data_IF_559017301370
#
_entry.id   IF_559017301370
#
_cell.length_a   1.000
_cell.length_b   1.000
_cell.length_c   1.000
_cell.angle_alpha   90.00
_cell.angle_beta   90.00
_cell.angle_gamma   90.00
#
_symmetry.space_group_name_H-M   'P 1'
#
loop_
_entity.id
_entity.type
_entity.pdbx_description
1 polymer ?
#
# COMPACT_ATOMS: atom_id res chain seq x y z
N UNK A 1 -11.96 2.56 17.54
CA UNK A 1 -11.92 3.40 18.74
C UNK A 1 -10.35 3.63 19.73
N UNK A 2 -9.64 4.65 19.39
CA UNK A 2 -8.01 4.50 20.44
C UNK A 2 -8.25 5.10 21.60
N UNK A 3 -7.88 3.78 22.56
CA UNK A 3 -8.39 4.37 23.93
C UNK A 3 -7.92 5.82 24.21
N UNK A 4 -8.33 6.27 26.11
CA UNK A 4 -7.84 7.52 26.13
C UNK A 4 -6.25 7.69 26.57
N UNK A 5 -5.72 6.64 26.70
CA UNK A 5 -4.05 6.25 26.88
C UNK A 5 -3.89 6.22 25.90
N UNK A 6 -4.06 5.81 24.78
CA UNK A 6 -3.58 6.35 23.49
C UNK A 6 -3.61 7.97 22.90
N UNK A 7 -4.52 8.78 23.31
CA UNK A 7 -4.85 9.75 23.08
C UNK A 7 -3.96 11.02 23.91
N UNK A 8 -3.60 10.38 25.25
CA UNK A 8 -2.46 11.05 26.23
C UNK A 8 -1.27 11.06 25.61
N UNK A 9 -1.22 9.56 25.42
CA UNK A 9 0.34 9.76 24.94
C UNK A 9 1.02 10.47 23.79
N UNK A 10 -0.37 10.31 22.23
CA UNK A 10 0.09 11.39 21.15
C UNK A 10 0.06 12.46 21.98
N UNK A 11 -0.45 12.86 22.51
CA UNK A 11 -0.24 14.50 23.22
C UNK A 11 1.41 14.70 23.24
N UNK A 12 2.32 13.65 23.96
CA UNK A 12 3.43 14.07 23.88
C UNK A 12 4.14 14.15 23.05
N UNK A 13 3.58 13.26 21.69
CA UNK A 13 4.16 13.72 20.74
C UNK A 13 4.26 14.62 19.55
N UNK A 14 2.73 15.01 19.63
CA UNK A 14 2.58 16.00 19.41
C UNK A 14 3.04 17.66 19.63
N UNK A 15 3.49 17.45 21.46
CA UNK A 15 3.36 18.85 22.27
C UNK A 15 1.98 19.50 22.28
N UNK A 16 0.89 18.99 22.24
CA UNK A 16 -0.44 19.30 22.61
C UNK A 16 -0.39 18.74 24.54
N UNK A 17 0.54 18.13 25.07
CA UNK A 17 0.95 17.52 26.17
C UNK A 17 2.38 18.21 26.33
N UNK A 18 1.97 19.54 27.60
CA UNK A 18 3.71 20.36 27.64
C UNK A 18 3.50 19.95 29.10
N UNK A 19 5.17 20.25 29.47
CA UNK A 19 5.14 19.77 30.46
C UNK A 19 4.83 21.06 31.61
N UNK A 20 4.33 20.81 32.78
CA UNK A 20 3.52 21.14 33.67
C UNK A 20 4.19 21.48 34.34
N UNK A 21 3.92 23.16 35.33
CA UNK A 21 4.72 23.82 36.12
C UNK A 21 5.00 23.05 37.39
N UNK A 22 3.83 22.14 37.68
CA UNK A 22 3.04 22.13 39.19
C UNK A 22 4.37 20.88 39.34
N UNK A 23 5.29 20.49 40.45
CA UNK A 23 6.50 19.47 40.85
C UNK A 23 5.67 17.97 40.46
N UNK A 24 4.39 18.05 41.13
CA UNK A 24 3.83 16.79 40.88
C UNK A 24 3.67 15.64 39.57
N UNK A 25 2.97 16.95 39.23
CA UNK A 25 2.71 16.33 37.61
C UNK A 25 3.72 16.59 36.80
N UNK A 26 4.91 17.40 36.90
CA UNK A 26 5.84 17.40 36.54
C UNK A 26 6.49 16.14 36.15
N UNK A 27 6.67 15.35 37.64
CA UNK A 27 7.23 14.22 37.66
C UNK A 27 6.54 12.94 37.03
N UNK A 28 5.07 13.00 37.35
CA UNK A 28 4.12 11.71 36.53
C UNK A 28 4.47 12.09 34.99
N UNK A 29 4.37 13.60 34.10
CA UNK A 29 4.67 13.73 32.71
C UNK A 29 6.34 13.33 32.22
N UNK A 30 7.15 13.73 32.88
CA UNK A 30 8.25 12.85 33.05
C UNK A 30 8.66 11.72 32.22
N UNK A 31 7.68 10.71 33.48
CA UNK A 31 8.12 9.36 33.45
C UNK A 31 7.14 8.87 31.90
N UNK A 32 6.33 9.46 31.98
CA UNK A 32 6.00 9.13 30.77
C UNK A 32 5.93 9.53 28.99
N UNK A 33 6.82 10.91 29.73
CA UNK A 33 7.52 10.94 28.37
C UNK A 33 8.97 10.38 27.89
N UNK A 34 9.63 10.00 29.56
CA UNK A 34 10.47 8.68 29.11
C UNK A 34 9.83 7.49 28.54
N UNK A 35 8.91 6.89 28.99
CA UNK A 35 7.97 6.12 28.37
C UNK A 35 8.30 5.58 26.78
N UNK A 36 8.04 6.74 26.13
CA UNK A 36 7.73 7.39 24.95
C UNK A 36 8.97 7.26 23.96
N UNK A 37 9.69 7.60 24.63
CA UNK A 37 11.40 8.11 24.47
C UNK A 37 11.70 7.09 24.11
N UNK A 38 11.77 6.00 25.25
CA UNK A 38 12.30 4.73 24.96
C UNK A 38 11.67 3.72 23.83
N UNK A 39 10.47 3.85 23.56
CA UNK A 39 9.62 3.09 22.61
C UNK A 39 10.10 3.21 21.21
N UNK A 40 10.26 4.76 21.21
CA UNK A 40 11.05 5.32 19.73
C UNK A 40 12.25 4.98 19.63
N UNK A 41 12.82 5.12 20.95
CA UNK A 41 14.67 4.49 20.65
C UNK A 41 14.16 2.97 20.31
N UNK A 42 13.67 2.18 20.47
CA UNK A 42 13.56 1.06 20.27
C UNK A 42 13.00 0.66 19.28
N UNK A 43 12.66 1.34 18.27
CA UNK A 43 11.66 0.97 17.07
C UNK A 43 12.73 1.25 15.53
N UNK A 44 13.81 2.41 15.99
CA UNK A 44 14.19 2.62 15.42
C UNK A 44 16.14 1.84 15.05
N UNK A 45 16.65 2.03 13.65
CA UNK A 45 17.27 1.05 13.46
C UNK A 45 18.54 1.69 14.62
N UNK A 46 19.46 1.06 14.59
CA UNK A 46 20.73 1.39 16.24
C UNK A 46 21.41 2.50 15.60
N UNK A 47 21.90 2.75 14.45
CA UNK A 47 22.47 4.02 14.17
C UNK A 47 21.71 5.24 14.02
N UNK A 48 20.37 5.07 14.15
CA UNK A 48 19.47 6.67 14.61
C UNK A 48 19.59 6.79 15.66
N UNK A 49 19.59 6.00 16.58
CA UNK A 49 19.73 6.12 18.13
C UNK A 49 20.50 7.46 18.88
N UNK A 50 21.90 7.21 17.97
CA UNK A 50 22.73 8.06 18.15
C UNK A 50 22.55 9.97 17.88
N UNK A 51 21.61 10.02 16.69
CA UNK A 51 21.31 11.39 16.84
C UNK A 51 19.96 11.77 17.06
N UNK A 52 19.58 10.71 18.24
CA UNK A 52 18.04 11.27 18.88
C UNK A 52 19.02 11.92 20.18
N UNK A 53 20.06 11.03 20.80
CA UNK A 53 20.43 11.59 22.12
C UNK A 53 20.78 12.62 22.71
N UNK A 54 20.56 13.92 21.70
CA UNK A 54 20.37 15.36 22.20
C UNK A 54 19.31 15.66 22.35
N UNK A 55 18.30 15.38 22.26
CA UNK A 55 16.76 15.42 22.34
C UNK A 55 16.52 15.01 23.54
N UNK A 56 15.97 15.80 24.10
CA UNK A 56 15.38 15.59 25.84
C UNK A 56 14.14 15.45 26.41
N UNK A 57 12.63 15.33 24.87
CA UNK A 57 11.54 15.27 25.15
C UNK A 57 11.08 14.62 23.91
N UNK A 58 10.21 13.59 23.80
CA UNK A 58 9.38 12.82 22.93
C UNK A 58 8.87 14.21 21.67
N UNK A 59 8.46 14.82 22.51
CA UNK A 59 7.88 15.61 21.00
C UNK A 59 9.50 16.36 20.35
N UNK A 60 10.53 16.70 21.06
CA UNK A 60 11.83 17.79 20.06
C UNK A 60 12.75 16.05 19.50
N UNK A 61 12.50 14.88 19.93
CA UNK A 61 13.11 13.63 19.34
C UNK A 61 11.93 13.31 17.68
N UNK A 62 10.77 13.45 17.92
CA UNK A 62 9.77 13.35 17.09
C UNK A 62 10.15 14.38 15.90
N UNK A 63 9.94 15.77 16.72
CA UNK A 63 10.41 17.04 15.78
C UNK A 63 11.60 16.58 14.84
N UNK A 64 12.87 16.03 15.55
CA UNK A 64 14.38 15.74 14.67
C UNK A 64 13.78 14.78 13.64
N UNK A 65 13.10 13.32 13.84
CA UNK A 65 12.86 11.89 12.98
C UNK A 65 12.29 12.82 11.99
N UNK A 66 11.25 13.85 12.34
CA UNK A 66 10.18 14.35 11.07
C UNK A 66 11.10 15.26 10.79
N UNK A 67 11.81 16.06 10.91
CA UNK A 67 12.44 17.05 10.08
C UNK A 67 13.54 16.26 8.98
N UNK A 68 13.90 15.30 9.52
CA UNK A 68 15.30 14.28 9.15
C UNK A 68 14.65 13.58 7.76
N UNK A 69 13.86 12.72 8.26
CA UNK A 69 13.22 11.25 7.50
C UNK A 69 11.94 11.96 6.65
N UNK A 70 11.11 12.95 7.38
CA UNK A 70 9.76 13.85 6.47
C UNK A 70 10.50 13.95 5.40
N UNK A 71 11.59 13.63 4.18
CA UNK A 71 12.26 14.00 3.44
C UNK A 71 10.69 14.65 2.09
N UNK A 72 11.29 15.18 1.52
CA UNK A 72 10.25 15.55 0.61
C UNK A 72 9.66 14.62 -0.47
N UNK A 73 7.91 14.35 0.11
CA UNK A 73 7.89 13.37 -0.57
C UNK A 73 7.38 13.76 -1.70
N UNK A 74 8.00 14.70 -2.30
CA UNK A 74 8.14 14.94 -4.04
C UNK A 74 9.06 13.51 -4.56
N UNK A 75 10.22 13.16 -4.24
CA UNK A 75 11.48 12.50 -4.42
C UNK A 75 10.35 10.47 -4.32
N UNK A 76 9.73 10.65 -2.95
CA UNK A 76 9.11 9.43 -2.79
C UNK A 76 7.98 9.56 -3.80
N UNK A 77 7.45 10.22 -3.88
CA UNK A 77 6.07 10.14 -5.02
C UNK A 77 6.92 10.34 -6.44
N UNK A 78 7.86 11.23 -7.00
CA UNK A 78 8.47 10.77 -8.04
C UNK A 78 8.75 9.11 -8.33
N UNK A 79 9.50 8.48 -7.25
CA UNK A 79 9.81 7.19 -7.37
C UNK A 79 8.34 6.48 -7.34
N UNK A 80 7.54 6.53 -6.94
CA UNK A 80 5.95 5.95 -6.55
C UNK A 80 5.18 5.70 -7.86
N UNK A 81 5.05 7.14 -8.91
CA UNK A 81 4.84 7.29 -10.27
C UNK A 81 5.26 6.50 -10.83
N UNK A 82 6.73 6.31 -10.68
CA UNK A 82 7.77 5.76 -11.85
C UNK A 82 7.63 4.37 -12.08
N UNK A 83 7.42 3.60 -10.56
CA UNK A 83 6.81 2.12 -10.23
C UNK A 83 5.85 2.10 -10.54
N UNK A 84 4.62 2.47 -10.14
CA UNK A 84 3.44 2.48 -10.73
C UNK A 84 3.12 2.41 -12.41
N UNK A 85 3.61 3.55 -13.09
CA UNK A 85 3.85 3.24 -14.45
C UNK A 85 4.90 2.37 -15.05
N UNK A 86 5.16 1.51 -14.76
CA UNK A 86 6.37 -0.24 -14.76
C UNK A 86 5.68 -0.83 -14.47
N UNK A 87 4.75 -0.83 -13.50
CA UNK A 87 4.43 -2.70 -12.65
C UNK A 87 3.40 -3.12 -13.61
N UNK A 88 3.80 -4.10 -14.09
CA UNK A 88 2.48 -4.85 -15.29
C UNK A 88 2.45 -6.17 -14.53
N UNK A 89 1.26 -7.03 -14.92
CA UNK A 89 0.96 -8.39 -14.30
C UNK A 89 2.57 -9.48 -14.55
N UNK A 90 2.90 -9.15 -15.81
CA UNK A 90 4.10 -10.34 -15.87
C UNK A 90 3.90 -11.56 -15.97
N UNK A 91 4.71 -12.45 -15.37
CA UNK A 91 3.83 -13.77 -14.83
C UNK A 91 3.48 -13.98 -13.77
N UNK A 92 3.06 -12.63 -12.73
CA UNK A 92 2.17 -12.68 -11.04
C UNK A 92 0.57 -13.04 -11.87
N UNK A 93 0.75 -14.31 -10.33
CA UNK A 93 -1.06 -14.57 -10.60
C UNK A 93 -1.79 -13.17 -10.47
N UNK A 94 -2.67 -13.53 -10.94
CA UNK A 94 -3.99 -12.22 -10.56
C UNK A 94 -3.72 -11.64 -8.97
N UNK A 95 -3.99 -12.64 -8.31
CA UNK A 95 -3.69 -12.12 -6.71
C UNK A 95 -2.12 -11.97 -6.40
N UNK A 96 -1.50 -11.98 -6.97
CA UNK A 96 0.38 -11.71 -6.41
C UNK A 96 0.41 -9.99 -6.74
N UNK A 97 -0.32 -9.75 -8.44
CA UNK A 97 -0.35 -8.79 -9.31
C UNK A 97 -1.22 -7.57 -8.46
N UNK A 98 -2.14 -8.12 -8.16
CA UNK A 98 -3.34 -7.24 -7.17
C UNK A 98 -2.85 -6.77 -6.10
N UNK A 99 -1.97 -7.77 -5.32
CA UNK A 99 -1.85 -7.17 -3.86
C UNK A 99 0.11 -6.54 -4.41
N UNK A 100 1.02 -6.27 -5.31
CA UNK A 100 1.30 -5.29 -5.04
C UNK A 100 1.40 -4.31 -5.71
N UNK A 101 -0.17 -4.20 -6.93
CA UNK A 101 -0.59 -2.97 -7.36
C UNK A 101 -0.91 -2.25 -6.02
N UNK A 102 -1.68 -2.92 -5.27
CA UNK A 102 -2.74 -2.01 -3.96
C UNK A 102 -1.40 -1.42 -2.86
N UNK A 103 -0.64 -2.43 -2.95
CA UNK A 103 0.83 -1.73 -2.16
C UNK A 103 0.84 -0.47 -2.99
N UNK A 104 1.32 -0.39 -3.75
CA UNK A 104 1.84 0.75 -4.34
C UNK A 104 0.99 1.71 -4.63
N UNK A 105 -0.32 1.86 -4.53
CA UNK A 105 -1.27 2.53 -4.83
C UNK A 105 -2.10 3.35 -2.79
N UNK A 106 -1.78 2.49 -2.15
CA UNK A 106 -1.25 2.87 -0.86
C UNK A 106 -0.47 3.91 -0.37
N UNK A 107 0.53 3.53 -0.95
CA UNK A 107 1.98 4.12 -0.32
C UNK A 107 1.56 5.87 -1.65
N UNK A 108 1.25 5.83 -2.61
CA UNK A 108 1.02 7.09 -3.31
C UNK A 108 -0.03 7.33 -2.82
N UNK A 109 -1.16 7.16 -2.63
CA UNK A 109 -2.42 7.69 -1.76
C UNK A 109 -1.76 8.32 -0.48
N UNK A 110 -1.20 7.93 0.51
CA UNK A 110 -0.62 8.19 1.58
C UNK A 110 -0.09 9.19 1.48
N UNK A 111 0.37 9.87 0.44
CA UNK A 111 1.16 10.73 0.11
C UNK A 111 0.35 11.95 -0.54
N UNK A 112 -0.27 11.64 -1.65
CA UNK A 112 -0.85 12.46 -2.35
C UNK A 112 -2.36 12.93 -1.45
N UNK A 113 -2.87 12.41 -0.20
CA UNK A 113 -3.57 13.14 0.00
C UNK A 113 -3.71 13.77 1.15
N UNK A 114 -2.51 13.63 2.19
CA UNK A 114 -1.82 14.19 3.27
C UNK A 114 -2.08 15.80 3.11
N UNK A 115 -1.57 16.06 1.68
CA UNK A 115 -1.78 17.24 1.44
C UNK A 115 -3.41 17.90 0.44
N UNK A 116 -4.20 17.00 0.52
CA UNK A 116 -5.49 17.36 -0.01
C UNK A 116 -6.34 17.89 1.48
N UNK A 117 -7.08 19.47 1.59
CA UNK A 117 -7.83 19.47 2.54
C UNK A 117 -8.98 18.29 3.10
N UNK A 118 -9.53 18.20 3.53
CA UNK A 118 -9.90 17.31 4.56
C UNK A 118 -11.89 17.32 3.91
N UNK A 119 -12.73 18.83 3.22
CA UNK A 119 -13.33 19.19 2.36
C UNK A 119 -13.41 18.27 1.14
N UNK A 120 -12.28 18.39 0.43
CA UNK A 120 -11.79 18.00 -0.82
C UNK A 120 -11.88 16.41 -1.42
N UNK A 121 -10.93 15.68 0.21
CA UNK A 121 -10.63 14.50 -0.07
C UNK A 121 -12.05 13.22 -0.88
N UNK A 122 -13.07 13.69 0.11
CA UNK A 122 -14.01 12.55 -1.08
C UNK A 122 -14.19 12.27 -2.74
N UNK A 123 -13.87 14.04 -2.80
CA UNK A 123 -14.27 14.58 -4.51
C UNK A 123 -12.82 13.25 -5.20
N UNK A 124 -11.81 14.06 -4.61
CA UNK A 124 -10.43 13.09 -5.18
C UNK A 124 -10.06 11.52 -4.77
N UNK A 125 -10.85 11.20 -3.74
CA UNK A 125 -11.03 9.93 -3.59
C UNK A 125 -11.76 9.18 -4.86
N UNK A 126 -12.84 9.55 -5.04
CA UNK A 126 -13.82 8.98 -6.20
C UNK A 126 -13.28 9.41 -7.24
N UNK A 127 -12.16 9.91 -7.71
CA UNK A 127 -11.89 10.06 -8.93
C UNK A 127 -10.57 9.41 -9.10
N UNK A 128 -9.83 9.16 -8.00
CA UNK A 128 -8.89 8.40 -7.51
C UNK A 128 -8.94 6.55 -7.85
N UNK A 129 -10.34 6.29 -7.53
CA UNK A 129 -10.96 5.05 -7.55
C UNK A 129 -11.40 4.56 -9.15
N UNK A 130 -11.27 5.53 -9.73
CA UNK A 130 -11.56 4.87 -11.28
C UNK A 130 -10.54 5.08 -12.08
N UNK A 131 -9.67 5.90 -11.38
CA UNK A 131 -7.82 5.67 -12.33
C UNK A 131 -7.55 4.67 -11.68
N UNK A 132 -7.87 4.13 -10.17
CA UNK A 132 -7.35 2.93 -9.84
C UNK A 132 -7.51 1.71 -10.81
N UNK A 133 -8.30 1.49 -10.93
CA UNK A 133 -9.38 1.01 -11.42
C UNK A 133 -9.13 0.19 -12.93
N UNK A 134 -8.23 1.45 -14.09
CA UNK A 134 -8.28 1.66 -15.03
C UNK A 134 -6.90 1.50 -15.28
N UNK A 135 -5.62 1.78 -14.26
CA UNK A 135 -4.75 1.42 -14.19
C UNK A 135 -4.43 -0.40 -14.25
N UNK A 136 -5.31 -0.66 -13.47
CA UNK A 136 -5.04 -1.87 -12.39
C UNK A 136 -5.50 -2.85 -14.00
N UNK A 137 -6.69 -2.79 -14.67
CA UNK A 137 -7.28 -3.41 -16.04
C UNK A 137 -5.87 -3.26 -16.74
N UNK A 138 -5.92 -2.03 -17.12
CA UNK A 138 -4.62 -1.43 -18.25
C UNK A 138 -3.24 -2.46 -18.32
N UNK A 139 -2.73 -2.98 -17.22
CA UNK A 139 -1.78 -3.44 -17.37
C UNK A 139 -1.83 -4.93 -16.59
N UNK A 140 -2.95 -5.63 -17.24
CA UNK A 140 -2.72 -6.96 -17.39
C UNK A 140 -2.14 -7.71 -17.94
N UNK A 141 -1.97 -8.69 -18.81
CA UNK A 141 -0.86 -9.89 -19.18
C UNK A 141 -1.79 -10.25 -20.59
N UNK A 142 -1.09 -10.24 -22.48
CA UNK A 142 -2.25 -10.25 -22.86
C UNK A 142 -3.55 -11.48 -22.87
N UNK A 143 -3.01 -12.39 -22.13
CA UNK A 143 -4.10 -13.77 -21.63
C UNK A 143 -5.39 -13.30 -21.21
N UNK A 144 -5.91 -11.86 -20.48
CA UNK A 144 -6.44 -11.53 -19.84
C UNK A 144 -7.17 -10.83 -20.90
N UNK A 145 -7.06 -10.53 -21.99
CA UNK A 145 -7.37 -9.44 -22.96
C UNK A 145 -9.09 -9.53 -23.12
N UNK A 146 -9.45 -10.60 -23.23
CA UNK A 146 -10.80 -10.77 -23.27
C UNK A 146 -11.77 -10.21 -22.59
N UNK A 147 -11.24 -10.60 -21.12
CA UNK A 147 -11.96 -10.63 -20.14
C UNK A 147 -12.25 -8.82 -19.32
N UNK A 148 -10.89 -8.27 -20.07
CA UNK A 148 -10.53 -7.05 -20.16
C UNK A 148 -11.37 -6.11 -20.83
N UNK A 149 -12.12 -6.73 -21.73
CA UNK A 149 -13.00 -6.08 -22.95
C UNK A 149 -14.27 -6.04 -22.34
N UNK A 150 -14.46 -7.36 -21.81
CA UNK A 150 -16.09 -7.68 -21.14
C UNK A 150 -15.66 -6.91 -20.00
N UNK A 151 -15.31 -6.42 -19.34
CA UNK A 151 -15.06 -5.41 -18.22
C UNK A 151 -15.50 -4.10 -18.32
N UNK A 152 -14.90 -3.54 -19.57
CA UNK A 152 -14.98 -2.46 -20.07
C UNK A 152 -16.35 -1.87 -21.12
N UNK A 153 -16.75 -2.95 -21.80
CA UNK A 153 -17.75 -2.46 -22.66
C UNK A 153 -19.12 -2.94 -21.62
N UNK A 154 -19.43 -2.74 -20.11
CA UNK A 154 -20.61 -2.88 -19.01
C UNK A 154 -21.27 -1.58 -19.14
N UNK A 155 -22.40 -1.45 -19.03
CA UNK A 155 -23.22 -0.11 -18.90
C UNK A 155 -22.96 0.59 -18.05
N UNK A 156 -22.54 -0.63 -16.57
CA UNK A 156 -22.22 -0.09 -15.32
C UNK A 156 -20.88 -0.77 -15.16
N UNK A 157 -19.85 0.70 -14.95
CA UNK A 157 -18.95 0.29 -14.60
C UNK A 157 -18.72 0.07 -13.49
N UNK A 158 -17.58 -1.56 -13.32
CA UNK A 158 -17.41 -2.30 -12.41
C UNK A 158 -16.88 -1.43 -10.99
N UNK A 159 -17.02 -2.08 -9.85
CA UNK A 159 -15.42 -1.93 -8.73
C UNK A 159 -14.41 -2.32 -9.16
N UNK A 160 -13.42 -2.43 -8.43
CA UNK A 160 -11.91 -2.17 -8.50
C UNK A 160 -12.41 -4.08 -7.79
N UNK A 161 -12.78 -4.14 -7.16
CA UNK A 161 -13.38 -5.29 -6.18
C UNK A 161 -13.81 -6.39 -7.34
N UNK A 162 -14.94 -5.75 -7.66
CA UNK A 162 -15.94 -6.99 -8.79
C UNK A 162 -15.10 -7.42 -9.80
N UNK A 163 -13.93 -6.11 -10.98
CA UNK A 163 -13.09 -6.68 -12.21
C UNK A 163 -12.23 -7.64 -10.91
N UNK A 164 -11.90 -7.55 -9.82
CA UNK A 164 -10.62 -8.79 -9.22
C UNK A 164 -11.26 -10.19 -9.16
N UNK A 165 -12.57 -9.91 -8.43
CA UNK A 165 -13.35 -10.89 -8.48
C UNK A 165 -13.62 -12.25 -9.95
N UNK A 166 -13.36 -11.19 -11.11
CA UNK A 166 -13.79 -11.87 -12.31
C UNK A 166 -12.55 -12.58 -12.51
N UNK A 167 -11.16 -11.28 -12.77
CA UNK A 167 -10.14 -11.68 -13.27
C UNK A 167 -9.85 -13.36 -12.38
N UNK A 168 -9.67 -12.98 -11.31
CA UNK A 168 -9.54 -14.65 -10.62
C UNK A 168 -10.28 -15.86 -11.02
N UNK A 169 -12.01 -15.66 -11.45
CA UNK A 169 -12.41 -16.72 -11.59
C UNK A 169 -11.87 -17.09 -13.15
N UNK A 170 -11.67 -16.13 -13.77
CA UNK A 170 -10.77 -15.99 -15.63
C UNK A 170 -10.02 -16.69 -15.47
N UNK A 171 -8.50 -16.62 -14.55
CA UNK A 171 -7.41 -17.32 -14.26
C UNK A 171 -7.35 -19.13 -14.10
N UNK A 172 -8.68 -19.16 -13.04
CA UNK A 172 -9.09 -20.59 -12.99
C UNK A 172 -9.16 -20.99 -13.94
N UNK A 173 -9.82 -20.53 -15.02
CA UNK A 173 -10.89 -20.45 -16.38
C UNK A 173 -9.68 -21.18 -17.29
N UNK A 174 -8.54 -20.31 -17.67
CA UNK A 174 -7.36 -20.43 -17.85
C UNK A 174 -6.48 -21.72 -17.69
N UNK A 175 -6.29 -21.82 -16.23
CA UNK A 175 -5.56 -22.79 -15.51
C UNK A 175 -6.18 -24.04 -15.93
N UNK A 176 -7.52 -24.17 -15.91
CA UNK A 176 -8.21 -25.50 -16.19
C UNK A 176 -7.94 -25.93 -17.65
N UNK A 177 -8.36 -25.33 -18.65
CA UNK A 177 -8.38 -25.42 -20.01
C UNK A 177 -7.28 -25.60 -20.27
N UNK A 178 -5.96 -24.87 -20.13
CA UNK A 178 -4.55 -25.61 -20.50
C UNK A 178 -4.18 -27.10 -19.79
N UNK A 179 -4.49 -27.13 -18.80
CA UNK A 179 -4.64 -28.28 -18.39
C UNK A 179 -4.93 -29.56 -19.38
N UNK A 180 -6.54 -29.30 -19.98
CA UNK A 180 -7.28 -29.85 -20.26
C UNK A 180 -6.74 -30.09 -21.85
N UNK A 181 -6.17 -29.39 -22.29
CA UNK A 181 -5.51 -29.35 -23.56
C UNK A 181 -4.11 -29.93 -23.39
N UNK A 182 -3.48 -30.05 -22.43
CA UNK A 182 -2.53 -30.65 -21.97
C UNK A 182 -2.31 -32.18 -22.38
N UNK A 183 -3.61 -32.99 -21.19
CA UNK A 183 -4.30 -34.21 -21.22
C UNK A 183 -4.57 -34.63 -22.63
N UNK A 184 -5.17 -33.85 -23.17
CA UNK A 184 -5.60 -34.04 -24.79
C UNK A 184 -4.49 -34.57 -25.73
N UNK A 185 -3.51 -33.57 -25.94
CA UNK A 185 -2.42 -34.06 -26.28
C UNK A 185 -1.21 -35.19 -25.76
N UNK A 186 -1.70 -35.58 -24.73
CA UNK A 186 -0.45 -36.69 -23.91
C UNK A 186 -1.58 -37.96 -24.54
N UNK A 187 -2.63 -37.63 -24.71
CA UNK A 187 -3.44 -38.94 -25.03
C UNK A 187 -3.60 -39.10 -26.74
N UNK A 188 -3.24 -38.12 -27.11
CA UNK A 188 -3.12 -38.51 -28.67
C UNK A 188 -2.74 -39.52 -29.37
N UNK A 189 -3.34 -40.93 -30.31
CA UNK A 189 -2.08 -41.46 -30.52
C UNK A 189 -1.18 -41.36 -31.53
N UNK A 190 0.23 -41.22 -31.33
CA UNK A 190 1.09 -41.32 -32.50
C UNK A 190 0.58 -42.17 -33.83
N UNK A 191 0.66 -41.43 -35.10
CA UNK A 191 0.26 -42.14 -36.57
C UNK A 191 1.76 -42.30 -36.60
N UNK A 192 1.71 -43.82 -36.56
CA UNK A 192 2.96 -44.60 -36.95
C UNK A 192 2.50 -44.84 -38.92
N UNK A 193 3.21 -43.85 -39.15
CA UNK A 193 3.26 -44.64 -40.75
C UNK A 193 3.97 -45.45 -41.34
N UNK A 194 3.73 -46.46 -41.17
CA UNK A 194 4.41 -47.41 -42.11
C UNK A 194 5.05 -47.12 -43.94
N UNK A 195 5.66 -46.63 -44.24
CA UNK A 195 6.09 -46.96 -45.57
C UNK A 195 6.55 -47.94 -45.66
N UNK A 196 5.87 -48.82 -46.56
CA UNK A 196 5.59 -50.08 -47.29
C UNK A 196 6.92 -49.71 -48.91
#
# INVERSE_FOLDING_TARGET
MVSEQGKELWGHIDGRNPAPRDAEALSKWEIKDAQVMTWILSSVEPHFVLNLRPYKTVATMWNYLHTVYNQDNSARRFQLEYEMANFTQGSLSIEEYFSGFQTLWIDYSDIVYANVPAAALSVVQAVHATSKRDQFLMKLRPDFEIARSNLMNRHLVPSLNACLSELLREEQHIVTQATMEHRANVSAPVSVAYVA
#
